data_IF_316477590742
#
_entry.id   IF_316477590742
#
_cell.length_a   1.000
_cell.length_b   1.000
_cell.length_c   1.000
_cell.angle_alpha   90.00
_cell.angle_beta   90.00
_cell.angle_gamma   90.00
#
_symmetry.space_group_name_H-M   'P 1'
#
loop_
_entity.id
_entity.type
_entity.pdbx_description
1 polymer ?
#
# COMPACT_ATOMS: atom_id res chain seq x y z
N UNK A 1 -5.01 -7.31 2.81
CA UNK A 1 -3.68 -7.86 2.76
C UNK A 1 -3.01 -7.05 1.66
N UNK A 2 -1.16 -7.55 1.10
CA UNK A 2 -0.10 -6.85 0.77
C UNK A 2 -0.64 -7.80 -0.11
N UNK A 3 -0.80 -7.69 -1.32
CA UNK A 3 -0.69 -8.31 -2.73
C UNK A 3 0.92 -8.43 -3.78
N UNK A 4 0.83 -7.16 -3.42
CA UNK A 4 2.24 -6.39 -4.70
C UNK A 4 2.40 -4.82 -4.24
N UNK A 5 3.59 -4.60 -4.81
CA UNK A 5 3.74 -3.20 -5.26
C UNK A 5 5.08 -3.06 -5.67
N UNK A 6 4.96 -1.50 -6.33
CA UNK A 6 6.26 -1.42 -7.01
C UNK A 6 6.61 0.42 -6.54
N UNK A 7 8.10 0.35 -6.08
CA UNK A 7 8.52 1.84 -5.97
C UNK A 7 9.61 1.97 -6.30
N UNK A 8 9.81 3.03 -6.28
CA UNK A 8 11.30 3.93 -6.80
C UNK A 8 11.66 5.20 -6.47
N UNK A 9 12.63 5.57 -6.66
CA UNK A 9 13.11 7.29 -7.02
C UNK A 9 12.79 7.16 -8.67
N UNK A 10 12.18 8.53 -8.79
CA UNK A 10 11.58 9.39 -9.63
C UNK A 10 13.35 10.00 -10.55
N UNK A 11 13.86 10.83 -9.40
CA UNK A 11 15.26 11.49 -9.93
C UNK A 11 16.22 10.65 -9.72
N UNK A 12 17.25 10.62 -10.35
CA UNK A 12 18.88 10.13 -10.55
C UNK A 12 19.10 8.75 -9.86
N UNK A 13 20.22 8.35 -9.83
CA UNK A 13 20.61 6.94 -8.95
C UNK A 13 20.64 7.45 -7.75
N UNK A 14 19.80 6.63 -7.03
CA UNK A 14 19.83 6.62 -5.03
C UNK A 14 19.72 5.26 -4.38
N UNK A 15 20.88 5.14 -3.64
CA UNK A 15 20.91 4.02 -2.81
C UNK A 15 19.81 3.93 -2.17
N UNK A 16 19.20 2.54 -2.24
CA UNK A 16 18.27 2.49 -1.49
C UNK A 16 18.55 1.78 0.24
N UNK A 17 17.79 2.40 1.35
CA UNK A 17 18.12 2.20 2.87
C UNK A 17 17.08 1.67 3.08
N UNK A 18 15.64 2.59 3.19
CA UNK A 18 14.54 1.63 3.59
C UNK A 18 13.62 1.83 2.92
N UNK A 19 12.89 0.54 2.75
CA UNK A 19 11.15 0.51 2.05
C UNK A 19 10.26 0.07 3.11
N UNK A 20 9.13 0.57 3.64
CA UNK A 20 8.51 0.27 4.07
C UNK A 20 6.86 0.73 3.42
N UNK A 21 6.09 -0.23 3.56
CA UNK A 21 4.64 -0.75 3.05
C UNK A 21 3.87 -0.73 4.52
N UNK A 22 2.60 0.09 4.77
CA UNK A 22 1.79 -0.48 5.69
C UNK A 22 0.35 0.07 4.87
N UNK A 23 -0.70 -1.30 5.30
CA UNK A 23 -2.12 -1.21 4.91
C UNK A 23 -2.85 -1.72 6.04
N UNK A 24 -3.80 -0.24 6.56
CA UNK A 24 -4.63 -0.21 7.43
C UNK A 24 -6.22 -0.51 6.65
N UNK A 25 -7.01 -1.20 6.88
CA UNK A 25 -8.37 -1.05 6.88
C UNK A 25 -8.93 0.01 7.99
N UNK A 26 -9.73 0.47 7.35
CA UNK A 26 -9.81 2.29 7.80
C UNK A 26 -11.47 2.29 8.12
N UNK A 27 -12.06 1.76 7.37
CA UNK A 27 -13.66 1.27 7.61
C UNK A 27 -14.29 -0.33 7.06
N UNK A 28 -15.34 -0.30 7.32
CA UNK A 28 -16.64 -1.60 6.78
C UNK A 28 -17.63 -1.57 6.37
N UNK A 29 -18.20 -0.89 5.44
CA UNK A 29 -19.67 -0.41 5.29
C UNK A 29 -20.41 -1.38 4.06
N UNK A 30 -21.07 -2.26 4.96
CA UNK A 30 -22.05 -3.01 3.82
C UNK A 30 -20.79 -3.96 2.72
N UNK A 31 -20.82 -3.61 1.94
CA UNK A 31 -19.63 -4.73 0.54
C UNK A 31 -18.79 -3.93 0.25
N UNK A 32 -18.22 -2.59 1.44
CA UNK A 32 -17.35 -2.08 0.49
C UNK A 32 -15.89 -2.04 1.61
N UNK A 33 -15.01 -2.00 1.46
CA UNK A 33 -14.35 -2.09 2.48
C UNK A 33 -12.84 -1.06 1.91
N UNK A 34 -12.74 0.17 2.86
CA UNK A 34 -11.70 1.07 2.40
C UNK A 34 -10.31 0.76 3.48
N UNK A 35 -9.58 0.53 2.51
CA UNK A 35 -7.98 0.48 2.97
C UNK A 35 -7.26 1.74 2.40
N UNK A 36 -6.53 1.98 4.09
CA UNK A 36 -5.66 3.14 3.34
C UNK A 36 -4.47 2.21 3.95
N UNK A 37 -3.13 2.98 2.88
CA UNK A 37 -2.05 2.24 2.64
C UNK A 37 -0.87 3.41 2.92
N UNK A 38 -0.26 3.34 3.38
CA UNK A 38 0.97 4.18 3.60
C UNK A 38 2.81 3.61 2.94
N UNK A 39 2.85 4.63 2.31
CA UNK A 39 4.35 4.32 2.08
C UNK A 39 5.53 5.16 2.26
N UNK A 40 6.70 4.41 2.27
CA UNK A 40 7.79 5.33 2.69
C UNK A 40 8.82 4.83 1.88
N UNK A 41 9.72 5.12 0.65
CA UNK A 41 10.84 5.07 0.84
C UNK A 41 12.02 6.32 0.84
N UNK A 42 13.22 5.31 1.62
CA UNK A 42 14.34 6.48 2.41
C UNK A 42 15.57 6.13 1.41
N UNK A 43 16.42 7.03 1.20
CA UNK A 43 17.80 6.60 0.66
C UNK A 43 19.17 6.71 2.00
N UNK A 44 19.96 6.31 1.48
CA UNK A 44 21.19 6.33 2.35
C UNK A 44 21.76 7.34 3.36
N UNK A 45 21.56 8.47 2.13
CA UNK A 45 21.98 9.98 2.95
C UNK A 45 20.64 9.83 4.48
N UNK A 46 19.41 9.74 4.33
CA UNK A 46 18.81 9.28 5.38
C UNK A 46 18.04 10.68 5.47
N UNK A 47 17.53 11.08 3.99
CA UNK A 47 16.65 12.13 3.22
C UNK A 47 15.12 11.30 3.38
N UNK A 48 14.19 11.75 3.88
CA UNK A 48 12.87 11.66 3.33
C UNK A 48 12.09 11.92 2.60
N UNK A 49 12.73 13.06 2.00
CA UNK A 49 11.84 14.04 1.02
C UNK A 49 12.22 13.96 -0.38
N UNK A 50 12.70 13.17 -0.67
CA UNK A 50 13.48 12.40 -1.72
C UNK A 50 12.26 12.43 -2.95
N UNK A 51 11.77 12.69 -4.26
CA UNK A 51 10.27 12.32 -4.85
C UNK A 51 10.61 10.93 -5.06
N UNK A 52 9.92 10.05 -4.50
CA UNK A 52 9.63 9.00 -4.69
C UNK A 52 8.24 8.76 -5.16
N UNK A 53 7.74 7.35 -6.35
CA UNK A 53 6.31 6.98 -7.00
C UNK A 53 6.40 5.07 -6.86
N UNK A 54 5.32 5.13 -6.93
CA UNK A 54 4.45 3.44 -7.14
C UNK A 54 3.70 3.81 -7.13
N UNK A 55 2.86 2.26 -6.98
CA UNK A 55 1.43 1.67 -6.57
C UNK A 55 1.63 0.53 -5.40
N UNK A 56 0.39 0.44 -5.01
CA UNK A 56 0.46 -0.52 -4.09
C UNK A 56 -0.97 -1.59 -4.43
N UNK A 57 -1.00 -2.36 -4.33
CA UNK A 57 -2.07 -3.51 -4.49
C UNK A 57 -2.52 -4.44 -3.25
N UNK A 58 -3.61 -4.40 -2.59
CA UNK A 58 -4.16 -4.48 -1.99
C UNK A 58 -5.23 -5.93 -2.17
N UNK A 59 -5.42 -6.94 -1.48
CA UNK A 59 -6.13 -7.89 -1.66
C UNK A 59 -7.28 -7.76 -0.47
N UNK A 60 -8.65 -7.58 -0.85
CA UNK A 60 -9.86 -8.46 0.05
C UNK A 60 -9.96 -9.57 0.22
N UNK A 61 -10.46 -10.33 1.19
CA UNK A 61 -10.81 -11.57 1.32
C UNK A 61 -11.79 -11.44 2.25
N UNK A 62 -13.37 -11.41 1.67
CA UNK A 62 -14.28 -11.15 2.59
C UNK A 62 -15.10 -12.40 2.58
N UNK A 63 -15.55 -12.98 3.82
CA UNK A 63 -16.58 -14.41 3.91
C UNK A 63 -18.04 -12.76 3.74
N UNK A 64 -19.03 -12.88 2.58
CA UNK A 64 -20.10 -12.20 2.44
C UNK A 64 -21.18 -13.00 3.01
N UNK A 65 -22.34 -12.79 3.99
CA UNK A 65 -23.29 -13.19 4.02
C UNK A 65 -24.13 -13.81 2.84
N UNK A 66 -24.28 -15.42 2.24
CA UNK A 66 -25.00 -15.39 1.11
C UNK A 66 -26.37 -15.09 0.81
N UNK A 67 -26.52 -14.65 -0.37
CA UNK A 67 -28.36 -13.66 -0.75
C UNK A 67 -28.93 -14.86 0.10
N UNK A 68 -29.82 -14.46 0.75
CA UNK A 68 -30.61 -15.62 1.65
C UNK A 68 -31.99 -15.83 -0.23
N UNK A 69 -31.48 -15.75 -0.99
CA UNK A 69 -32.30 -15.80 -2.50
C UNK A 69 -31.58 -16.68 -3.56
N UNK A 70 -31.21 -17.59 -3.08
CA UNK A 70 -31.04 -19.17 -4.54
C UNK A 70 -31.70 -20.07 -3.91
#
# INVERSE_FOLDING_TARGET
>A
MLKGFNIGYTDGDRHIFREEIDLDITAIQGNTVTVAADFLLRDSSGHIDDRFGGWVQAIVVADTAADPQT
#
